data_IF_889847067817
#
_entry.id   IF_889847067817
#
_cell.length_a   1.000
_cell.length_b   1.000
_cell.length_c   1.000
_cell.angle_alpha   90.00
_cell.angle_beta   90.00
_cell.angle_gamma   90.00
#
_symmetry.space_group_name_H-M   'P 1'
#
loop_
_entity.id
_entity.type
_entity.pdbx_description
1 polymer ?
#
# COMPACT_ATOMS: atom_id res chain seq x y z
N UNK A 1 -9.41 15.53 -3.81
CA UNK A 1 -8.33 15.11 -3.53
C UNK A 1 -7.00 14.58 -4.80
N UNK A 2 -7.57 14.41 -5.81
CA UNK A 2 -6.37 13.94 -6.98
C UNK A 2 -5.47 15.04 -7.21
N UNK A 3 -6.51 16.67 -7.74
CA UNK A 3 -5.99 17.72 -8.16
C UNK A 3 -4.74 18.04 -6.94
N UNK A 4 -5.45 18.08 -5.49
CA UNK A 4 -4.26 18.39 -4.58
C UNK A 4 -2.82 17.13 -4.04
N UNK A 5 -3.28 16.00 -4.34
CA UNK A 5 -2.38 14.90 -4.54
C UNK A 5 -1.01 15.43 -5.64
N UNK A 6 -1.41 15.75 -6.69
CA UNK A 6 -1.52 16.10 -8.17
C UNK A 6 -0.31 17.17 -8.10
N UNK A 7 -0.82 18.28 -7.41
CA UNK A 7 -0.70 20.02 -7.11
C UNK A 7 0.44 19.89 -5.97
N UNK A 8 0.48 18.76 -5.37
CA UNK A 8 1.39 19.10 -3.96
C UNK A 8 0.68 19.84 -3.04
N UNK A 9 -0.45 19.82 -2.84
CA UNK A 9 -1.15 20.41 -1.79
C UNK A 9 -1.38 19.01 -1.05
N UNK A 10 -1.04 18.08 -1.37
CA UNK A 10 -1.15 16.54 -0.50
C UNK A 10 -0.09 15.83 -0.53
N UNK A 11 0.89 15.51 0.54
CA UNK A 11 2.30 15.09 0.01
C UNK A 11 2.22 13.84 0.54
N UNK A 12 1.48 13.09 1.05
CA UNK A 12 2.06 11.48 1.33
C UNK A 12 0.24 10.97 0.98
N UNK A 13 0.06 9.42 1.22
CA UNK A 13 -1.09 8.54 0.96
C UNK A 13 -0.89 7.32 1.43
N UNK A 14 -1.26 7.57 3.27
CA UNK A 14 -1.80 6.51 4.18
C UNK A 14 -3.23 5.53 3.86
N UNK A 15 -3.16 4.64 4.80
CA UNK A 15 -4.24 3.34 4.56
C UNK A 15 -5.14 3.86 5.40
N UNK A 16 -4.71 3.99 6.82
CA UNK A 16 -5.45 3.95 7.52
C UNK A 16 -5.94 2.29 8.03
N UNK A 17 -5.25 1.37 7.52
CA UNK A 17 -5.35 0.06 7.92
C UNK A 17 -5.95 -0.44 9.29
N UNK A 18 -6.82 -0.82 9.48
CA UNK A 18 -7.19 -1.04 11.00
C UNK A 18 -8.75 -2.25 10.58
N UNK A 19 -8.46 -3.50 10.15
CA UNK A 19 -9.58 -4.11 9.70
C UNK A 19 -9.96 -4.23 11.29
N UNK A 20 -11.63 -5.17 10.88
CA UNK A 20 -12.28 -5.80 11.74
C UNK A 20 -13.00 -6.57 10.81
N UNK A 21 -12.99 -8.19 11.42
CA UNK A 21 -13.97 -9.08 10.54
C UNK A 21 -15.37 -8.80 10.39
N UNK A 22 -16.21 -8.63 9.35
CA UNK A 22 -17.05 -8.03 8.67
C UNK A 22 -18.17 -9.14 9.54
N UNK A 23 -18.22 -10.18 9.50
CA UNK A 23 -18.97 -10.96 9.89
C UNK A 23 -19.15 -11.53 11.75
N UNK A 24 -18.30 -10.98 12.55
CA UNK A 24 -18.14 -11.06 13.70
C UNK A 24 -17.58 -10.10 13.85
N UNK A 25 -17.78 -8.88 13.73
CA UNK A 25 -16.99 -7.83 14.83
C UNK A 25 -17.63 -6.49 14.19
N UNK A 26 -17.94 -6.03 12.43
CA UNK A 26 -18.56 -5.30 11.66
C UNK A 26 -19.76 -5.12 12.63
N UNK A 27 -20.71 -6.59 12.08
CA UNK A 27 -22.15 -6.72 12.52
C UNK A 27 -22.16 -6.33 13.87
N UNK A 28 -21.48 -5.66 14.69
CA UNK A 28 -22.13 -5.62 16.54
C UNK A 28 -22.76 -3.68 16.39
N UNK A 29 -22.32 -2.93 15.06
CA UNK A 29 -23.26 -1.96 14.24
C UNK A 29 -24.45 -2.00 13.80
N UNK A 30 -24.60 -3.17 13.70
CA UNK A 30 -26.21 -3.56 12.82
C UNK A 30 -26.89 -2.83 12.92
N UNK A 31 -27.62 -2.93 14.60
CA UNK A 31 -28.76 -1.88 14.86
C UNK A 31 -28.15 -0.58 15.09
N UNK A 32 -26.95 0.17 15.16
CA UNK A 32 -26.53 0.66 16.10
C UNK A 32 -25.22 0.98 15.46
N UNK A 33 -24.64 2.18 14.20
CA UNK A 33 -23.86 2.02 13.74
C UNK A 33 -22.54 2.90 14.61
N UNK A 34 -23.18 3.48 15.61
CA UNK A 34 -22.10 3.88 16.77
C UNK A 34 -21.21 2.75 17.51
N UNK A 35 -21.52 1.74 17.53
CA UNK A 35 -21.09 0.40 18.00
C UNK A 35 -20.10 -0.34 17.02
N UNK A 36 -20.27 0.45 15.36
CA UNK A 36 -19.60 -0.27 14.81
C UNK A 36 -18.27 -0.07 14.55
N UNK A 37 -17.41 -1.11 15.01
CA UNK A 37 -15.80 -1.08 14.88
C UNK A 37 -15.23 0.04 13.76
N UNK A 38 -15.13 1.19 13.86
CA UNK A 38 -14.21 2.01 12.94
C UNK A 38 -12.57 2.05 12.38
N UNK A 39 -12.64 1.38 10.89
CA UNK A 39 -11.28 1.11 10.05
C UNK A 39 -11.64 -0.12 8.80
N UNK A 40 -10.45 -0.16 7.94
CA UNK A 40 -11.10 -0.77 6.97
C UNK A 40 -9.59 -1.32 6.62
N UNK A 41 -10.10 -3.01 5.88
CA UNK A 41 -8.40 -3.13 5.05
C UNK A 41 -8.33 -2.46 3.51
N UNK A 42 -7.11 -2.53 3.56
CA UNK A 42 -6.16 -1.73 2.30
C UNK A 42 -5.07 -1.65 2.16
N UNK A 43 -3.96 -2.16 3.33
CA UNK A 43 -2.46 -1.44 3.60
C UNK A 43 -2.11 -2.44 2.08
N UNK A 44 -2.05 -3.35 1.62
CA UNK A 44 -1.56 -4.54 0.21
C UNK A 44 -2.51 -3.88 -0.55
N UNK A 45 -3.28 -3.51 -1.35
CA UNK A 45 -4.19 -2.53 -2.65
C UNK A 45 -3.46 -1.45 -2.82
N UNK A 46 -2.99 -0.85 -1.65
CA UNK A 46 -2.61 0.50 -1.81
C UNK A 46 -1.79 1.10 -3.39
N UNK A 47 -0.97 0.53 -3.52
CA UNK A 47 -0.17 0.95 -4.43
C UNK A 47 -0.54 1.00 -5.68
N UNK A 48 -1.52 -0.44 -5.84
CA UNK A 48 -1.98 -0.60 -7.25
C UNK A 48 -3.31 0.14 -7.31
N UNK A 49 -3.72 0.32 -6.79
CA UNK A 49 -5.23 1.07 -6.31
C UNK A 49 -4.32 2.68 -6.67
N UNK A 50 -3.63 3.33 -5.98
CA UNK A 50 -3.17 4.30 -6.65
C UNK A 50 -2.46 4.51 -7.79
N UNK A 51 -1.92 3.46 -8.47
CA UNK A 51 -1.91 3.25 -9.87
C UNK A 51 -2.91 3.25 -10.70
N UNK A 52 -3.67 2.22 -10.39
CA UNK A 52 -4.70 2.82 -11.27
C UNK A 52 -5.71 3.59 -12.07
N UNK A 53 -6.24 3.95 -10.66
CA UNK A 53 -6.97 5.00 -10.75
C UNK A 53 -5.75 6.68 -10.43
N UNK A 54 -4.79 6.91 -10.61
CA UNK A 54 -3.99 7.77 -10.41
C UNK A 54 -2.71 7.89 -11.81
N UNK A 55 -2.26 6.60 -11.75
CA UNK A 55 -1.05 7.07 -12.94
C UNK A 55 -1.89 6.34 -14.15
N UNK A 56 -2.32 5.33 -14.46
CA UNK A 56 -2.81 4.47 -15.66
C UNK A 56 -4.24 6.16 -16.17
N UNK A 57 -5.04 6.48 -15.63
CA UNK A 57 -5.99 7.35 -15.79
C UNK A 57 -5.37 8.56 -15.77
N UNK A 58 -4.10 9.00 -16.09
CA UNK A 58 -3.25 10.25 -16.23
C UNK A 58 -3.89 11.26 -15.21
N UNK A 59 -3.65 11.01 -13.95
CA UNK A 59 -4.15 11.95 -12.88
C UNK A 59 -3.25 12.47 -11.76
N UNK A 60 -2.02 11.54 -11.96
CA UNK A 60 -0.79 11.66 -11.53
C UNK A 60 0.36 11.09 -12.51
N UNK A 61 1.73 11.38 -12.54
CA UNK A 61 3.00 11.43 -13.17
C UNK A 61 3.19 10.01 -12.38
N UNK A 62 4.05 9.36 -13.01
CA UNK A 62 4.55 7.78 -12.65
C UNK A 62 5.67 8.38 -11.13
N UNK A 63 6.36 9.85 -11.29
CA UNK A 63 6.83 9.84 -10.50
C UNK A 63 6.48 10.79 -9.09
N UNK A 64 5.44 10.64 -9.99
CA UNK A 64 4.38 12.09 -8.45
C UNK A 64 4.06 10.42 -7.89
N UNK A 65 3.51 9.34 -8.76
CA UNK A 65 2.93 8.12 -7.41
C UNK A 65 3.97 7.34 -6.72
N UNK A 66 4.98 7.54 -6.97
CA UNK A 66 6.68 6.86 -6.42
C UNK A 66 6.43 8.30 -5.20
N UNK A 67 6.44 9.12 -5.38
CA UNK A 67 7.03 10.26 -4.79
C UNK A 67 5.93 10.36 -3.40
N UNK A 68 4.30 10.21 -3.34
CA UNK A 68 3.54 10.36 -2.64
C UNK A 68 3.37 9.19 -1.81
N UNK A 69 3.99 7.95 -2.42
CA UNK A 69 3.98 6.81 -1.65
C UNK A 69 4.78 6.39 -1.23
N UNK A 70 6.02 6.95 -1.23
CA UNK A 70 7.83 6.50 -0.64
C UNK A 70 8.26 7.40 -0.47
N UNK A 71 8.62 8.54 -1.22
CA UNK A 71 9.92 9.23 -0.99
C UNK A 71 9.26 10.78 0.25
N UNK A 72 8.06 10.82 0.01
CA UNK A 72 7.58 11.97 0.87
C UNK A 72 7.76 11.47 2.54
N UNK A 73 6.85 10.71 2.57
CA UNK A 73 6.56 9.84 3.53
C UNK A 73 8.42 9.39 4.49
N UNK A 74 8.98 9.07 3.58
CA UNK A 74 10.20 9.17 3.85
C UNK A 74 11.25 10.59 4.80
N UNK A 75 10.61 11.36 3.81
CA UNK A 75 11.62 12.85 3.89
C UNK A 75 10.36 13.57 5.25
N UNK A 76 9.18 13.51 5.65
CA UNK A 76 7.99 13.74 6.82
C UNK A 76 8.89 13.23 8.00
N UNK A 77 9.32 11.81 8.14
CA UNK A 77 9.70 11.20 8.78
C UNK A 77 11.23 11.22 9.17
N UNK A 78 11.87 12.10 8.66
CA UNK A 78 13.42 11.78 8.73
C UNK A 78 13.94 10.34 8.34
N UNK A 79 13.48 9.96 7.38
CA UNK A 79 13.78 8.78 7.16
C UNK A 79 15.00 9.07 5.36
N UNK A 80 14.73 10.13 4.60
CA UNK A 80 15.28 10.10 3.68
C UNK A 80 16.65 10.78 3.43
N UNK A 81 17.72 10.09 2.93
CA UNK A 81 17.66 9.08 1.76
C UNK A 81 17.51 7.42 1.92
N UNK A 82 17.61 7.39 3.34
CA UNK A 82 18.03 6.31 3.56
C UNK A 82 16.54 4.96 3.42
N UNK A 83 15.19 5.42 2.97
CA UNK A 83 14.09 5.13 2.73
C UNK A 83 13.64 5.87 1.69
N UNK A 84 12.76 5.81 0.81
CA UNK A 84 11.76 6.15 -0.55
C UNK A 84 12.89 6.87 -1.39
N UNK A 85 13.97 6.21 -1.37
CA UNK A 85 15.84 6.61 -2.52
C UNK A 85 16.03 5.28 -3.28
N UNK A 86 16.08 5.17 -4.25
CA UNK A 86 16.75 4.03 -4.98
C UNK A 86 18.29 5.01 -5.69
N UNK A 87 19.08 5.10 -4.45
CA UNK A 87 20.57 5.94 -4.50
C UNK A 87 21.09 4.69 -4.50
N UNK A 88 22.51 4.95 -4.50
CA UNK A 88 23.67 3.93 -3.49
C UNK A 88 23.75 4.50 -2.61
N UNK A 89 23.60 3.34 -0.95
CA UNK A 89 24.01 3.90 0.38
C UNK A 89 22.30 3.68 1.01
N UNK A 90 21.14 3.62 0.20
CA UNK A 90 19.93 3.64 0.78
C UNK A 90 19.68 2.14 1.20
N UNK A 91 18.76 1.89 1.89
CA UNK A 91 18.19 0.24 1.94
C UNK A 91 17.59 -0.17 1.05
N UNK A 92 17.93 -1.03 0.53
CA UNK A 92 17.72 -1.93 -0.39
C UNK A 92 15.97 -2.45 -0.42
N UNK A 93 15.10 -1.45 -0.05
CA UNK A 93 13.86 -1.76 0.26
C UNK A 93 13.24 -1.19 -1.51
N UNK A 94 12.71 -2.34 -2.27
CA UNK A 94 12.53 -2.19 -3.82
C UNK A 94 11.22 -3.36 -4.24
N UNK A 95 10.58 -2.71 -4.78
CA UNK A 95 8.87 -3.41 -5.35
C UNK A 95 9.50 -3.30 -6.84
N UNK A 96 9.70 -4.18 -7.81
CA UNK A 96 9.73 -4.65 -8.87
C UNK A 96 8.17 -4.74 -9.11
N UNK A 97 7.27 -3.61 -10.15
CA UNK A 97 6.03 -3.65 -10.49
C UNK A 97 6.21 -3.56 -11.88
N UNK A 98 4.97 -4.86 -12.29
CA UNK A 98 4.43 -4.98 -13.85
C UNK A 98 3.16 -3.83 -13.65
N UNK A 99 3.51 -2.82 -14.84
CA UNK A 99 2.32 -1.77 -14.98
C UNK A 99 1.26 -2.16 -15.88
N UNK A 100 1.55 -3.76 -16.10
CA UNK A 100 0.77 -3.91 -17.66
C UNK A 100 -0.10 -5.35 -16.58
N UNK A 101 0.25 -5.69 -15.64
CA UNK A 101 -0.56 -7.12 -15.07
C UNK A 101 -1.87 -6.55 -14.33
N UNK A 102 -3.00 -7.03 -15.43
CA UNK A 102 -4.06 -7.03 -14.69
C UNK A 102 -4.76 -7.67 -13.45
N UNK A 103 -5.28 -7.77 -12.54
CA UNK A 103 -5.72 -8.02 -11.08
C UNK A 103 -7.33 -7.52 -10.97
N UNK A 104 -8.53 -8.80 -11.02
CA UNK A 104 -9.33 -8.21 -9.82
C UNK A 104 -9.08 -8.74 -8.42
N UNK A 105 -9.52 -7.45 -7.29
CA UNK A 105 -9.34 -7.66 -6.57
C UNK A 105 -10.18 -8.51 -5.78
N UNK A 106 -9.60 -9.13 -4.90
CA UNK A 106 -11.01 -10.04 -3.86
C UNK A 106 -10.15 -10.38 -2.57
N UNK A 107 -10.46 -11.16 -1.63
CA UNK A 107 -10.14 -11.43 -0.46
C UNK A 107 -9.32 -13.19 -0.74
N UNK A 108 -8.93 -13.45 -2.36
CA UNK A 108 -8.42 -14.88 -2.95
C UNK A 108 -7.26 -14.56 -3.29
N UNK A 109 -6.75 -12.70 -3.68
CA UNK A 109 -5.51 -12.38 -3.77
C UNK A 109 -4.93 -11.52 -2.98
N UNK A 110 -5.52 -11.27 -1.70
CA UNK A 110 -5.01 -10.73 -0.71
C UNK A 110 -4.61 -11.32 0.63
N UNK A 111 -3.63 -11.27 1.41
CA UNK A 111 -3.19 -11.73 2.35
C UNK A 111 -3.37 -10.80 3.68
N UNK A 112 -4.85 -9.38 4.07
CA UNK A 112 -4.97 -9.61 4.79
C UNK A 112 -5.71 -10.24 5.71
N UNK A 113 -5.53 -10.36 6.80
CA UNK A 113 -5.89 -11.18 8.24
C UNK A 113 -7.60 -10.60 8.62
N UNK A 114 -7.99 -10.69 7.38
CA UNK A 114 -10.15 -10.23 7.50
C UNK A 114 -10.78 -11.02 6.37
N UNK A 115 -11.94 -11.35 6.08
CA UNK A 115 -12.60 -11.83 5.72
C UNK A 115 -13.53 -10.91 4.71
N UNK A 116 -12.99 -9.48 4.35
CA UNK A 116 -13.65 -8.64 3.36
C UNK A 116 -12.77 -7.43 2.80
N UNK A 117 -12.57 -6.99 1.80
CA UNK A 117 -11.81 -6.07 1.26
C UNK A 117 -13.06 -5.07 0.75
N UNK A 118 -13.18 -3.48 1.28
CA UNK A 118 -14.04 -2.76 0.19
C UNK A 118 -13.99 -2.93 -1.40
N UNK A 119 -12.73 -3.25 -1.54
CA UNK A 119 -12.49 -2.97 -3.26
C UNK A 119 -13.03 -4.37 -3.85
N UNK A 120 -13.72 -4.74 -3.39
CA UNK A 120 -13.89 -6.37 -4.39
C UNK A 120 -14.64 -6.04 -5.37
N UNK A 121 -14.37 -6.77 -6.67
CA UNK A 121 -14.72 -6.34 -7.95
C UNK A 121 -13.72 -5.59 -8.82
N UNK A 122 -13.06 -4.79 -8.19
CA UNK A 122 -12.15 -3.76 -8.53
C UNK A 122 -10.78 -4.36 -9.89
N UNK A 123 -11.21 -4.02 -11.44
CA UNK A 123 -10.31 -3.94 -12.32
C UNK A 123 -8.68 -3.48 -11.85
N UNK A 124 -7.74 -3.58 -11.74
CA UNK A 124 -6.56 -3.24 -11.41
C UNK A 124 -5.90 -3.67 -12.46
N UNK A 125 -4.60 -2.28 -12.72
CA UNK A 125 -4.00 -2.53 -13.99
C UNK A 125 -2.35 -1.41 -13.15
N UNK A 126 -1.85 -2.64 -13.17
CA UNK A 126 -0.39 -2.55 -12.18
C UNK A 126 -0.65 -3.31 -11.11
N UNK A 127 0.36 -4.32 -10.76
CA UNK A 127 0.58 -4.71 -9.67
C UNK A 127 1.94 -5.78 -9.31
N UNK A 128 2.48 -5.47 -8.32
CA UNK A 128 3.36 -5.36 -7.23
C UNK A 128 3.89 -7.32 -7.78
N UNK A 129 4.81 -7.43 -8.66
CA UNK A 129 5.17 -8.89 -8.50
C UNK A 129 6.50 -9.39 -7.87
N UNK A 130 7.55 -8.46 -7.20
CA UNK A 130 8.39 -8.54 -6.40
C UNK A 130 8.73 -7.69 -5.38
N UNK A 131 8.56 -7.81 -3.73
CA UNK A 131 9.03 -7.37 -2.90
C UNK A 131 10.48 -8.05 -1.93
N UNK A 132 11.42 -6.58 -2.57
CA UNK A 132 12.85 -6.82 -1.52
C UNK A 132 12.73 -6.30 -0.38
N UNK A 133 13.20 -6.64 0.69
CA UNK A 133 13.43 -5.75 2.00
C UNK A 133 15.13 -6.00 2.57
N UNK A 134 15.78 -4.59 2.29
CA UNK A 134 16.69 -4.85 3.21
C UNK A 134 17.57 -5.79 1.90
N UNK A 135 17.55 -6.04 0.64
CA UNK A 135 18.12 -6.81 -0.04
C UNK A 135 17.48 -8.26 -0.10
N UNK A 136 16.39 -8.75 0.62
CA UNK A 136 16.37 -9.82 0.48
C UNK A 136 15.17 -10.27 -0.05
N UNK A 137 14.69 -11.08 -1.19
CA UNK A 137 13.00 -11.43 -1.79
C UNK A 137 12.31 -11.69 -0.28
N UNK A 138 11.24 -11.01 -0.25
CA UNK A 138 10.36 -11.06 1.07
C UNK A 138 8.92 -11.82 0.06
N UNK A 139 8.48 -11.51 -1.16
CA UNK A 139 7.38 -11.43 -1.64
C UNK A 139 8.28 -12.03 -3.20
N UNK A 140 7.38 -13.04 -3.70
CA UNK A 140 7.84 -13.42 -5.40
C UNK A 140 6.19 -13.75 -6.15
N UNK A 141 5.70 -13.54 -6.96
CA UNK A 141 4.34 -13.89 -7.53
C UNK A 141 3.73 -14.09 -6.48
N UNK A 142 3.18 -12.83 -5.54
CA UNK A 142 2.13 -13.07 -4.46
C UNK A 142 2.59 -13.70 -3.94
N UNK A 143 3.60 -14.41 -3.33
CA UNK A 143 3.59 -15.46 -2.16
C UNK A 143 5.16 -14.79 -1.16
N UNK A 144 4.78 -14.91 -0.15
CA UNK A 144 5.39 -14.57 0.86
C UNK A 144 6.88 -15.38 1.44
N UNK A 145 8.05 -15.53 0.93
CA UNK A 145 9.06 -16.70 0.72
C UNK A 145 10.51 -16.14 1.49
N UNK A 146 10.14 -14.95 2.03
CA UNK A 146 10.94 -14.30 3.19
C UNK A 146 11.13 -15.50 4.84
N UNK A 147 12.03 -15.03 5.40
CA UNK A 147 12.05 -15.45 6.73
C UNK A 147 10.65 -14.43 7.62
N UNK A 148 10.23 -14.55 9.00
CA UNK A 148 9.53 -13.92 9.68
C UNK A 148 10.14 -13.22 10.47
N UNK A 149 10.16 -12.20 11.03
CA UNK A 149 10.81 -11.52 12.38
C UNK A 149 11.75 -10.61 11.66
N UNK A 150 12.30 -10.61 10.09
CA UNK A 150 13.49 -9.74 9.73
C UNK A 150 12.95 -7.93 10.22
N UNK A 151 12.16 -7.51 10.27
CA UNK A 151 11.80 -6.12 10.59
C UNK A 151 12.84 -5.11 11.65
N UNK A 152 12.84 -4.50 11.03
CA UNK A 152 14.01 -3.58 12.37
C UNK A 152 12.66 -2.13 13.04
N UNK A 153 12.91 -1.76 13.89
CA UNK A 153 12.75 -0.49 14.36
C UNK A 153 13.58 0.33 13.85
N UNK A 154 13.13 1.88 13.20
CA UNK A 154 14.18 3.04 12.68
C UNK A 154 13.95 3.52 13.78
N UNK A 155 15.13 4.05 14.07
CA UNK A 155 14.99 5.19 15.13
C UNK A 155 15.56 6.51 13.82
N UNK A 156 14.03 7.83 14.37
CA UNK A 156 14.74 8.56 13.15
C UNK A 156 14.85 10.09 14.41
N UNK A 157 16.03 11.11 13.43
CA UNK A 157 16.55 11.99 14.12
C UNK A 157 15.99 13.07 14.18
#
# INVERSE_FOLDING_TARGET
MWKHLAGGGLSSVGTDHCPFFYETQKILGRDDFTKMPNGLPGIESRLSLLHTFGVALGRLSLNRWVEVCCAAPAQIFGLYPKKGSLTPGADADIVIFDPAKEVTLSTQVLHEHVDYTPYDGFQLRGWPVMTIVRGKVMVEEGRFVGPRGQGKFLVRN
#
